data_IF_999637094964
#
_entry.id   IF_999637094964
#
_cell.length_a   1.000
_cell.length_b   1.000
_cell.length_c   1.000
_cell.angle_alpha   90.00
_cell.angle_beta   90.00
_cell.angle_gamma   90.00
#
_symmetry.space_group_name_H-M   'P 1'
#
loop_
_entity.id
_entity.type
_entity.pdbx_description
1 polymer ?
#
# COMPACT_ATOMS: atom_id res chain seq x y z
N UNK A 1 13.83 7.12 -12.08
CA UNK A 1 15.49 6.83 -11.52
C UNK A 1 16.29 5.74 -12.28
N UNK A 2 17.22 6.18 -12.07
CA UNK A 2 18.39 4.83 -12.47
C UNK A 2 17.94 3.48 -12.15
N UNK A 3 17.89 3.40 -10.50
CA UNK A 3 17.99 2.11 -9.96
C UNK A 3 16.42 1.50 -10.67
N UNK A 4 15.72 2.45 -10.96
CA UNK A 4 14.01 1.27 -11.56
C UNK A 4 14.37 1.14 -12.92
N UNK A 5 15.21 1.56 -13.89
CA UNK A 5 15.53 0.70 -14.81
C UNK A 5 16.56 -0.49 -14.80
N UNK A 6 17.53 -0.28 -13.97
CA UNK A 6 18.03 -1.53 -13.26
C UNK A 6 17.59 -2.85 -12.70
N UNK A 7 16.56 -2.49 -11.57
CA UNK A 7 15.60 -3.85 -11.65
C UNK A 7 14.57 -4.28 -12.41
N UNK A 8 13.88 -3.21 -13.42
CA UNK A 8 13.48 -3.83 -14.62
C UNK A 8 14.07 -4.82 -15.44
N UNK A 9 15.53 -4.63 -15.67
CA UNK A 9 16.41 -5.05 -16.60
C UNK A 9 16.99 -6.64 -16.03
N UNK A 10 17.21 -6.62 -15.13
CA UNK A 10 17.36 -7.52 -14.01
C UNK A 10 16.11 -8.42 -14.27
N UNK A 11 14.91 -7.91 -13.81
CA UNK A 11 13.30 -9.13 -13.90
C UNK A 11 13.14 -9.43 -15.31
N UNK A 12 13.42 -8.85 -16.37
CA UNK A 12 13.09 -8.68 -17.98
C UNK A 12 14.35 -10.38 -18.32
N UNK A 13 15.64 -10.25 -17.70
CA UNK A 13 16.42 -11.31 -17.85
C UNK A 13 16.06 -12.31 -17.45
N UNK A 14 15.61 -12.16 -16.13
CA UNK A 14 15.02 -13.60 -15.51
C UNK A 14 13.94 -14.11 -15.85
N UNK A 15 13.04 -13.42 -16.39
CA UNK A 15 11.94 -13.90 -16.80
C UNK A 15 11.85 -14.64 -18.32
N UNK A 16 13.33 -14.06 -19.12
CA UNK A 16 13.29 -15.06 -20.43
C UNK A 16 13.74 -15.87 -19.90
N UNK A 17 14.06 -16.58 -18.91
CA UNK A 17 13.87 -18.29 -18.64
C UNK A 17 12.67 -18.88 -18.45
N UNK A 18 11.52 -17.88 -18.27
CA UNK A 18 10.77 -19.04 -17.45
C UNK A 18 9.81 -20.08 -18.56
N UNK A 19 10.40 -19.79 -19.84
CA UNK A 19 9.72 -20.80 -20.31
C UNK A 19 10.32 -22.11 -20.62
N UNK A 20 11.70 -21.57 -20.49
CA UNK A 20 13.27 -23.10 -20.16
C UNK A 20 13.14 -23.77 -19.16
N UNK A 21 11.90 -23.02 -17.91
CA UNK A 21 12.08 -23.64 -16.50
C UNK A 21 10.32 -23.77 -16.66
N UNK A 22 9.85 -24.45 -17.38
CA UNK A 22 8.55 -24.45 -17.30
C UNK A 22 7.27 -23.64 -17.14
N UNK A 23 7.53 -22.58 -16.63
CA UNK A 23 7.03 -21.74 -15.97
C UNK A 23 6.30 -20.25 -17.23
N UNK A 24 5.75 -21.13 -18.28
CA UNK A 24 5.31 -20.12 -19.70
C UNK A 24 4.04 -19.73 -19.13
N UNK A 25 3.65 -20.20 -18.58
CA UNK A 25 2.02 -19.43 -17.95
C UNK A 25 2.16 -18.25 -17.03
N UNK A 26 3.45 -17.65 -16.48
CA UNK A 26 3.56 -17.11 -15.46
C UNK A 26 3.78 -16.13 -16.01
N UNK A 27 4.83 -15.63 -17.14
CA UNK A 27 5.59 -14.90 -18.08
C UNK A 27 4.97 -14.47 -19.34
N UNK A 28 4.41 -13.07 -19.50
CA UNK A 28 3.89 -13.06 -20.80
C UNK A 28 5.05 -11.92 -21.11
N UNK A 29 5.50 -12.09 -22.45
CA UNK A 29 6.49 -11.06 -23.37
C UNK A 29 5.58 -10.51 -24.32
N UNK A 30 5.85 -9.03 -24.28
CA UNK A 30 5.04 -8.18 -25.17
C UNK A 30 6.35 -7.30 -26.31
N UNK A 31 5.54 -7.88 -27.49
CA UNK A 31 6.61 -7.50 -28.41
C UNK A 31 6.39 -6.08 -29.07
N UNK A 32 5.81 -5.24 -28.49
CA UNK A 32 5.64 -3.95 -29.05
C UNK A 32 6.66 -3.11 -27.98
N UNK A 33 6.80 -3.61 -26.63
CA UNK A 33 7.57 -2.48 -26.11
C UNK A 33 8.81 -3.66 -25.25
N UNK A 34 8.81 -4.75 -26.02
CA UNK A 34 9.80 -5.92 -25.83
C UNK A 34 10.48 -6.22 -24.73
N UNK A 35 9.64 -6.53 -23.60
CA UNK A 35 9.87 -6.68 -22.50
C UNK A 35 8.77 -8.05 -21.79
N UNK A 36 8.90 -8.79 -21.02
CA UNK A 36 8.44 -9.58 -20.09
C UNK A 36 7.86 -9.01 -19.14
N UNK A 37 6.86 -9.47 -18.57
CA UNK A 37 5.59 -8.97 -17.57
C UNK A 37 5.00 -10.35 -16.55
N UNK A 38 5.17 -10.36 -16.14
CA UNK A 38 3.86 -11.24 -14.68
C UNK A 38 2.72 -11.33 -15.54
N UNK A 39 2.09 -12.30 -15.71
CA UNK A 39 0.80 -12.49 -15.88
C UNK A 39 -0.02 -12.76 -14.56
N UNK A 40 -1.64 -12.59 -15.33
CA UNK A 40 -2.54 -12.98 -13.78
C UNK A 40 -1.83 -14.23 -12.98
N UNK A 41 -2.02 -15.37 -13.30
CA UNK A 41 -1.71 -16.60 -13.29
C UNK A 41 -0.44 -16.73 -12.55
N UNK A 42 0.81 -15.74 -11.99
CA UNK A 42 1.40 -15.70 -10.95
C UNK A 42 0.88 -14.68 -9.69
N UNK A 43 0.26 -14.10 -9.91
CA UNK A 43 -0.75 -12.92 -9.52
C UNK A 43 -1.77 -14.11 -8.40
N UNK A 44 -1.92 -14.77 -9.19
CA UNK A 44 -3.27 -15.60 -8.43
C UNK A 44 -3.23 -16.85 -8.38
N UNK A 45 -1.59 -17.47 -8.16
CA UNK A 45 -1.06 -18.79 -7.49
C UNK A 45 -0.79 -18.29 -6.48
N UNK A 46 -1.61 -19.87 -5.42
CA UNK A 46 -1.73 -19.67 -4.34
C UNK A 46 -1.01 -19.14 -2.85
N UNK A 47 0.77 -18.93 -3.30
CA UNK A 47 1.75 -18.80 -2.59
C UNK A 47 1.86 -17.02 -3.11
N UNK A 48 1.17 -16.65 -4.21
CA UNK A 48 1.63 -14.99 -4.19
C UNK A 48 0.20 -14.01 -4.03
N UNK A 49 -0.77 -14.91 -3.70
CA UNK A 49 -2.13 -14.62 -3.37
C UNK A 49 -2.33 -14.33 -2.29
N UNK A 50 -1.57 -15.47 -1.14
CA UNK A 50 -1.55 -15.32 0.06
C UNK A 50 -0.24 -13.95 0.84
N UNK A 51 0.55 -13.95 0.16
CA UNK A 51 1.90 -13.04 0.37
C UNK A 51 0.84 -11.39 0.16
N UNK A 52 -0.36 -11.19 -0.87
CA UNK A 52 -0.71 -9.85 -1.17
C UNK A 52 -1.53 -9.48 -0.31
N UNK A 53 -2.40 -11.01 -0.37
CA UNK A 53 -3.83 -10.36 1.07
C UNK A 53 -3.06 -10.31 2.58
N UNK A 54 -2.22 -10.99 3.13
CA UNK A 54 -1.28 -10.33 4.43
C UNK A 54 -0.59 -9.10 4.42
N UNK A 55 -0.29 -8.30 2.89
CA UNK A 55 0.45 -7.00 3.07
C UNK A 55 -0.63 -6.14 2.89
N UNK A 56 -1.87 -6.61 2.22
CA UNK A 56 -3.08 -6.07 2.04
C UNK A 56 -3.66 -5.61 3.17
N UNK A 57 -4.19 -6.73 4.21
CA UNK A 57 -5.03 -6.67 5.61
C UNK A 57 -3.58 -6.06 6.36
N UNK A 58 -2.44 -6.07 6.42
CA UNK A 58 -1.75 -5.39 7.29
C UNK A 58 -1.18 -3.58 7.22
N UNK A 59 -1.29 -2.85 5.44
CA UNK A 59 -1.47 -2.50 5.26
C UNK A 59 -3.01 -1.32 5.10
N UNK A 60 -3.79 -2.36 4.78
CA UNK A 60 -5.22 -1.33 5.30
C UNK A 60 -5.55 -0.74 6.41
N UNK A 61 -5.38 -1.49 7.71
CA UNK A 61 -5.38 -1.33 9.21
C UNK A 61 -4.27 -0.02 9.48
N UNK A 62 -3.73 -0.10 8.89
CA UNK A 62 -2.42 1.58 9.17
C UNK A 62 -3.03 2.43 8.08
N UNK A 63 -3.40 2.34 7.01
CA UNK A 63 -3.86 3.50 6.35
C UNK A 63 -5.02 3.82 6.51
N UNK A 64 -6.17 3.10 7.20
CA UNK A 64 -7.57 3.57 7.77
C UNK A 64 -7.03 4.34 8.90
N UNK A 65 -5.96 4.11 9.71
CA UNK A 65 -5.74 4.96 11.02
C UNK A 65 -5.47 5.88 10.83
N UNK A 66 -4.12 6.34 9.89
CA UNK A 66 -4.11 7.13 8.96
C UNK A 66 -4.63 8.46 8.48
N UNK A 67 -5.96 7.98 7.79
CA UNK A 67 -6.58 9.06 7.00
C UNK A 67 -7.70 9.55 8.08
N UNK A 68 -8.09 8.25 9.48
CA UNK A 68 -8.79 8.71 10.09
C UNK A 68 -8.51 9.88 10.56
N UNK A 69 -6.83 9.61 11.73
CA UNK A 69 -6.38 10.63 12.33
C UNK A 69 -6.40 11.63 11.58
N UNK A 70 -6.06 12.06 9.95
CA UNK A 70 -5.96 13.17 9.56
C UNK A 70 -7.15 14.07 9.31
N UNK A 71 -8.06 13.38 9.19
CA UNK A 71 -9.34 13.40 9.34
C UNK A 71 -9.64 14.54 10.20
N UNK A 72 -9.20 13.73 11.28
CA UNK A 72 -9.47 14.37 12.61
C UNK A 72 -8.78 15.43 13.00
N UNK A 73 -7.26 15.54 12.66
CA UNK A 73 -6.36 16.46 13.15
C UNK A 73 -6.70 17.86 12.47
N UNK A 74 -7.12 17.60 10.49
CA UNK A 74 -7.93 19.07 10.00
C UNK A 74 -8.96 19.21 10.16
N UNK A 75 -9.57 18.83 11.29
CA UNK A 75 -11.42 19.16 11.81
C UNK A 75 -10.41 19.84 13.25
N UNK A 76 -10.05 19.33 13.95
CA UNK A 76 -9.00 20.16 15.47
C UNK A 76 -8.24 21.22 15.22
N UNK A 77 -7.57 21.37 14.23
CA UNK A 77 -7.07 22.37 13.82
C UNK A 77 -7.38 23.22 12.30
N UNK A 78 -7.20 24.36 12.13
CA UNK A 78 -7.62 25.56 11.53
C UNK A 78 -6.18 25.48 10.14
N UNK A 79 -6.30 26.13 9.18
CA UNK A 79 -5.05 25.76 8.45
C UNK A 79 -4.24 26.99 8.83
N UNK A 80 -4.39 27.98 9.23
CA UNK A 80 -3.77 29.18 9.89
C UNK A 80 -3.23 29.15 11.09
N UNK A 81 -3.50 28.10 12.01
CA UNK A 81 -2.96 26.76 13.19
C UNK A 81 -1.86 26.43 13.01
N UNK A 82 -2.47 25.55 11.77
CA UNK A 82 -1.25 24.11 11.26
C UNK A 82 0.01 24.65 10.93
N UNK A 83 -0.36 26.00 9.71
CA UNK A 83 0.62 27.04 9.34
C UNK A 83 1.77 27.63 10.46
N UNK A 84 1.53 27.69 11.63
CA UNK A 84 2.06 28.07 12.69
C UNK A 84 3.17 27.30 13.71
N UNK A 85 2.63 25.69 13.26
CA UNK A 85 3.42 24.91 13.93
C UNK A 85 4.39 24.52 12.88
N UNK A 86 5.59 23.72 14.04
CA UNK A 86 6.51 23.49 13.29
C UNK A 86 6.70 21.84 13.04
N UNK A 87 7.24 21.04 12.20
CA UNK A 87 7.64 20.26 11.85
C UNK A 87 7.32 18.94 12.70
N UNK A 88 7.86 18.91 13.77
CA UNK A 88 7.91 18.40 15.06
C UNK A 88 6.51 18.61 15.83
N UNK A 89 5.68 19.71 15.82
CA UNK A 89 4.85 19.92 16.82
C UNK A 89 3.41 19.11 15.71
N UNK A 90 3.36 19.62 14.56
CA UNK A 90 2.83 19.00 13.26
C UNK A 90 2.74 17.84 13.53
N UNK A 91 3.66 16.69 13.32
CA UNK A 91 3.81 15.30 13.61
C UNK A 91 3.09 14.97 14.56
N UNK A 92 3.14 15.86 16.11
CA UNK A 92 3.37 14.71 17.44
C UNK A 92 1.76 14.74 17.41
N UNK A 93 0.92 16.75 17.09
CA UNK A 93 -0.28 16.51 16.88
C UNK A 93 -0.83 15.69 16.36
N UNK A 94 -0.57 15.48 14.87
CA UNK A 94 -1.05 13.95 13.51
C UNK A 94 -1.12 12.98 14.78
N UNK A 95 0.57 12.25 14.93
CA UNK A 95 0.26 11.16 15.55
C UNK A 95 -0.79 10.95 17.17
N UNK A 96 -0.99 12.21 17.76
CA UNK A 96 -2.37 12.74 18.83
C UNK A 96 -3.55 12.28 18.07
N UNK A 97 -3.78 12.62 17.67
CA UNK A 97 -5.10 11.93 16.50
C UNK A 97 -5.06 10.70 16.04
N UNK A 98 -4.15 9.92 15.40
CA UNK A 98 -3.91 8.87 14.67
C UNK A 98 -3.65 7.19 15.79
N UNK A 99 -3.34 7.65 16.18
CA UNK A 99 -3.14 6.76 17.55
C UNK A 99 -4.19 6.41 17.90
N UNK A 100 -4.90 7.07 18.50
CA UNK A 100 -6.43 6.33 19.01
C UNK A 100 -7.24 5.64 18.01
N UNK A 101 -7.15 5.65 16.75
CA UNK A 101 -7.70 5.04 15.68
C UNK A 101 -6.92 3.29 15.70
N UNK A 102 -5.78 3.61 15.26
CA UNK A 102 -4.88 2.40 15.56
C UNK A 102 -5.04 1.50 16.38
N UNK A 103 -5.41 2.16 17.81
CA UNK A 103 -5.64 1.14 19.10
C UNK A 103 -7.14 1.07 18.91
N UNK A 104 -8.08 1.37 18.41
CA UNK A 104 -9.50 1.12 18.06
C UNK A 104 -9.46 -0.30 16.76
N UNK A 105 -8.79 0.12 15.94
CA UNK A 105 -8.99 -1.15 14.62
C UNK A 105 -8.20 -2.50 15.17
N UNK A 106 -7.07 -2.00 16.18
CA UNK A 106 -6.68 -3.45 16.60
C UNK A 106 -7.61 -4.15 17.42
N UNK A 107 -8.41 -3.75 18.26
CA UNK A 107 -9.05 -4.18 19.27
C UNK A 107 -10.03 -4.88 18.85
N UNK A 108 -11.20 -3.59 17.46
CA UNK A 108 -11.92 -4.24 17.34
C UNK A 108 -12.51 -3.77 16.04
N UNK A 109 -11.48 -3.94 15.46
CA UNK A 109 -11.28 -3.70 14.05
C UNK A 109 -13.02 -2.46 13.52
N UNK A 110 -13.80 -3.09 12.64
CA UNK A 110 -14.80 -1.96 12.00
C UNK A 110 -16.23 -2.08 13.39
N UNK A 111 -15.91 -2.76 13.83
CA UNK A 111 -17.75 -3.12 14.88
C UNK A 111 -18.54 -1.88 15.58
N UNK A 112 -17.36 -0.49 15.80
CA UNK A 112 -17.76 0.21 16.21
C UNK A 112 -17.61 1.61 15.38
N UNK A 113 -17.75 1.51 14.36
CA UNK A 113 -18.11 2.64 12.65
C UNK A 113 -19.29 2.07 11.94
N UNK A 114 -19.84 3.74 11.62
CA UNK A 114 -21.28 3.29 11.11
C UNK A 114 -21.26 4.43 9.93
N UNK A 115 -22.01 3.66 9.46
CA UNK A 115 -21.87 4.79 7.99
C UNK A 115 -23.41 6.09 8.00
N UNK A 116 -22.98 6.71 8.42
CA UNK A 116 -23.64 8.24 8.53
C UNK A 116 -24.64 8.18 7.23
N UNK A 117 -25.98 8.38 6.84
CA UNK A 117 -26.55 8.50 5.63
C UNK A 117 -26.67 10.18 5.79
N UNK A 118 -26.59 10.86 5.36
CA UNK A 118 -26.98 12.76 4.95
C UNK A 118 -28.39 12.41 4.46
#
# INVERSE_FOLDING_TARGET
MKQDEGVKSICDYMFSFAKEMGYEDYVEYDEEIKKYFATWELDDDTTTRELIERYDDHTFWEEISEQFGERDFLRMYTKEEREKMTDDEHFTRLMECQIPWEEEFEKRGIDRLDIKKD
#
